data_IF_690637325712
#
_entry.id   IF_690637325712
#
_cell.length_a   1.000
_cell.length_b   1.000
_cell.length_c   1.000
_cell.angle_alpha   90.00
_cell.angle_beta   90.00
_cell.angle_gamma   90.00
#
_symmetry.space_group_name_H-M   'P 1'
#
loop_
_entity.id
_entity.type
_entity.pdbx_description
1 polymer ?
#
# COMPACT_ATOMS: atom_id res chain seq x y z
N UNK A 1 23.96 24.49 -5.92
CA UNK A 1 22.94 25.58 -5.86
C UNK A 1 22.29 25.56 -6.23
N UNK A 2 22.30 26.19 -7.16
CA UNK A 2 20.37 26.29 -7.86
C UNK A 2 19.74 25.23 -8.76
N UNK A 3 20.97 23.98 -9.09
CA UNK A 3 20.08 22.51 -8.83
C UNK A 3 19.29 21.79 -7.90
N UNK A 4 19.92 22.34 -7.10
CA UNK A 4 19.22 21.57 -5.58
C UNK A 4 18.49 22.34 -4.91
N UNK A 5 18.53 23.87 -5.45
CA UNK A 5 17.32 24.85 -4.61
C UNK A 5 15.97 24.70 -6.20
N UNK A 6 15.86 24.00 -7.06
CA UNK A 6 15.10 23.58 -8.47
C UNK A 6 14.30 22.30 -8.15
N UNK A 7 15.06 21.59 -7.44
CA UNK A 7 14.46 19.68 -7.18
C UNK A 7 13.88 20.27 -5.80
N UNK A 8 14.49 21.30 -4.66
CA UNK A 8 13.33 21.59 -3.79
C UNK A 8 12.06 21.93 -4.42
N UNK A 9 12.01 23.08 -4.96
CA UNK A 9 11.00 23.84 -5.57
C UNK A 9 9.91 22.54 -6.10
N UNK A 10 10.70 21.47 -7.08
CA UNK A 10 9.70 20.55 -7.77
C UNK A 10 9.24 19.57 -6.67
N UNK A 11 10.03 19.21 -5.78
CA UNK A 11 9.33 18.43 -4.57
C UNK A 11 8.16 19.02 -3.80
N UNK A 12 8.40 20.23 -3.83
CA UNK A 12 7.23 20.77 -3.24
C UNK A 12 6.03 21.41 -3.66
N UNK A 13 5.98 21.30 -5.52
CA UNK A 13 5.25 21.08 -6.09
C UNK A 13 4.63 19.64 -6.38
N UNK A 14 5.15 18.33 -5.98
CA UNK A 14 4.61 17.26 -6.38
C UNK A 14 3.55 17.13 -5.06
N UNK A 15 4.09 17.22 -3.99
CA UNK A 15 3.45 17.55 -2.83
C UNK A 15 2.60 18.20 -2.41
N UNK A 16 2.66 19.76 -3.32
CA UNK A 16 0.89 20.42 -3.29
C UNK A 16 0.31 19.79 -4.39
N UNK A 17 0.50 19.47 -5.45
CA UNK A 17 -0.59 18.60 -6.26
C UNK A 17 -1.25 17.23 -5.80
N UNK A 18 -0.38 16.41 -5.01
CA UNK A 18 -0.51 15.40 -4.30
C UNK A 18 -2.24 15.69 -2.64
N UNK A 19 -1.91 16.59 -2.44
CA UNK A 19 -2.45 17.35 -1.28
C UNK A 19 -4.20 18.06 -2.16
N UNK A 20 -3.76 18.98 -3.18
CA UNK A 20 -5.38 18.91 -4.39
C UNK A 20 -6.67 18.05 -4.18
N UNK A 21 -7.55 17.82 -3.32
CA UNK A 21 -8.55 17.28 -3.64
C UNK A 21 -9.56 17.38 -4.82
N UNK A 22 -9.39 16.28 -4.96
CA UNK A 22 -10.23 15.89 -6.45
C UNK A 22 -11.80 16.49 -6.33
N UNK A 23 -12.18 17.12 -7.37
CA UNK A 23 -13.76 17.43 -7.40
C UNK A 23 -14.88 16.52 -7.18
N UNK A 24 -15.43 16.63 -5.96
CA UNK A 24 -16.56 15.34 -5.56
C UNK A 24 -17.38 15.49 -6.93
N UNK A 25 -17.41 14.17 -7.78
CA UNK A 25 -18.13 13.57 -8.43
C UNK A 25 -19.55 12.63 -7.62
N UNK A 26 -20.69 13.41 -8.43
CA UNK A 26 -21.64 13.03 -7.76
C UNK A 26 -22.01 11.60 -8.76
N UNK A 27 -22.06 10.68 -8.41
CA UNK A 27 -21.72 9.19 -9.09
C UNK A 27 -23.09 8.57 -8.31
N UNK A 28 -24.26 8.30 -8.97
CA UNK A 28 -25.97 7.41 -8.56
C UNK A 28 -25.38 6.22 -8.51
N UNK A 29 -24.47 5.54 -8.89
CA UNK A 29 -24.10 4.34 -8.10
C UNK A 29 -24.76 3.11 -8.07
N UNK A 30 -24.86 2.50 -9.25
CA UNK A 30 -25.80 1.22 -9.36
C UNK A 30 -25.25 0.26 -8.27
N UNK A 31 -26.42 -0.52 -7.81
CA UNK A 31 -26.32 -1.44 -6.83
C UNK A 31 -24.96 -2.79 -7.65
N UNK A 32 -24.14 -3.17 -7.02
CA UNK A 32 -23.49 -4.44 -7.66
C UNK A 32 -24.37 -5.55 -7.39
N UNK A 33 -24.94 -5.95 -8.47
CA UNK A 33 -25.98 -7.09 -7.94
C UNK A 33 -25.25 -8.35 -8.59
N UNK A 34 -23.58 -8.14 -8.49
CA UNK A 34 -22.95 -9.46 -9.60
C UNK A 34 -23.34 -10.41 -8.39
N UNK A 35 -22.10 -11.76 -8.89
CA UNK A 35 -22.98 -12.98 -8.06
C UNK A 35 -21.69 -13.14 -7.13
N UNK A 36 -21.68 -13.62 -6.07
CA UNK A 36 -20.61 -13.71 -5.19
C UNK A 36 -19.67 -14.83 -6.24
N UNK A 37 -18.58 -14.51 -6.76
CA UNK A 37 -17.79 -15.81 -7.07
C UNK A 37 -16.82 -16.64 -6.15
N UNK A 38 -17.44 -17.39 -6.07
CA UNK A 38 -16.94 -18.92 -5.40
C UNK A 38 -15.84 -19.99 -5.83
N UNK A 39 -14.14 -19.16 -6.12
CA UNK A 39 -13.61 -19.66 -7.11
C UNK A 39 -12.04 -20.27 -5.83
N UNK A 40 -12.17 -21.72 -5.90
CA UNK A 40 -10.96 -21.85 -5.36
C UNK A 40 -10.05 -21.75 -5.83
N UNK A 41 -8.96 -21.54 -4.98
CA UNK A 41 -7.46 -21.16 -5.92
C UNK A 41 -6.86 -22.08 -6.56
N UNK A 42 -6.28 -21.91 -7.42
CA UNK A 42 -5.72 -22.96 -8.73
C UNK A 42 -4.12 -22.87 -8.66
N UNK A 43 -3.38 -24.00 -8.31
CA UNK A 43 -2.36 -23.60 -8.18
C UNK A 43 -1.36 -23.86 -9.82
N UNK A 44 -0.40 -22.60 -9.25
CA UNK A 44 0.31 -22.28 -10.85
C UNK A 44 1.30 -22.64 -10.49
N UNK A 45 2.35 -21.73 -9.63
CA UNK A 45 3.99 -22.53 -10.04
C UNK A 45 4.34 -22.06 -8.33
N UNK A 46 5.50 -22.96 -8.19
CA UNK A 46 5.96 -22.51 -6.55
C UNK A 46 7.76 -21.96 -6.80
N UNK A 47 8.13 -21.35 -6.01
CA UNK A 47 9.71 -21.17 -6.11
C UNK A 47 10.38 -21.79 -4.24
N UNK A 48 11.27 -21.45 -4.07
CA UNK A 48 11.65 -21.23 -2.86
C UNK A 48 11.28 -20.73 -1.86
N UNK A 49 10.50 -21.18 -1.06
CA UNK A 49 10.03 -19.46 -0.03
C UNK A 49 8.50 -19.23 -0.85
N UNK A 50 8.03 -19.43 -1.58
CA UNK A 50 6.98 -19.48 -2.34
C UNK A 50 5.73 -20.15 -3.14
N UNK A 51 4.82 -19.74 -3.36
CA UNK A 51 3.61 -20.70 -4.26
C UNK A 51 2.61 -19.59 -4.55
N UNK A 52 2.59 -19.70 -5.83
CA UNK A 52 1.87 -18.67 -6.59
C UNK A 52 0.25 -19.57 -6.99
N UNK A 53 -0.93 -19.03 -6.46
CA UNK A 53 -2.19 -19.81 -6.86
C UNK A 53 -3.06 -18.10 -7.74
N UNK A 54 -3.95 -18.77 -8.32
CA UNK A 54 -4.92 -17.62 -8.91
C UNK A 54 -6.27 -18.58 -8.62
N UNK A 55 -6.95 -17.09 -8.44
CA UNK A 55 -8.84 -17.45 -8.26
C UNK A 55 -9.29 -16.32 -8.46
N UNK A 56 -10.76 -16.83 -9.27
CA UNK A 56 -11.35 -16.41 -10.26
C UNK A 56 -11.25 -16.71 -11.72
N UNK A 57 -12.44 -15.68 -12.62
CA UNK A 57 -12.27 -16.09 -13.59
C UNK A 57 -12.20 -14.76 -14.92
N UNK A 58 -11.25 -15.23 -15.87
CA UNK A 58 -11.39 -13.92 -16.71
C UNK A 58 -10.75 -12.58 -16.38
N UNK A 59 -11.30 -12.05 -16.45
CA UNK A 59 -10.69 -10.11 -15.46
C UNK A 59 -11.24 -10.05 -14.53
N UNK A 60 -11.63 -11.46 -14.02
CA UNK A 60 -11.80 -10.91 -11.96
C UNK A 60 -11.01 -12.18 -11.37
N UNK A 61 -9.77 -12.45 -12.11
CA UNK A 61 -9.02 -13.35 -11.51
C UNK A 61 -7.58 -12.13 -10.61
N UNK A 62 -7.92 -13.12 -9.46
CA UNK A 62 -6.81 -12.46 -8.21
C UNK A 62 -5.82 -13.28 -8.29
N UNK A 63 -4.50 -13.04 -7.84
CA UNK A 63 -3.19 -13.53 -7.64
C UNK A 63 -3.47 -13.86 -6.07
N UNK A 64 -3.17 -14.95 -5.42
CA UNK A 64 -3.03 -15.60 -3.96
C UNK A 64 -1.66 -16.12 -3.73
N UNK A 65 -0.49 -15.36 -2.79
CA UNK A 65 0.91 -15.85 -3.35
C UNK A 65 0.90 -16.15 -1.73
N UNK A 66 1.67 -17.65 -1.27
CA UNK A 66 1.77 -17.93 -0.28
C UNK A 66 2.98 -17.53 -0.35
N UNK A 67 4.16 -16.90 0.99
CA UNK A 67 5.12 -16.26 1.06
C UNK A 67 5.69 -16.83 2.41
N UNK A 68 7.28 -17.58 2.45
CA UNK A 68 7.59 -18.27 3.65
C UNK A 68 9.12 -18.11 4.51
N UNK A 69 9.35 -17.77 5.45
CA UNK A 69 10.34 -17.51 5.91
C UNK A 69 10.71 -16.40 6.49
N UNK A 70 12.08 -15.57 6.33
CA UNK A 70 12.71 -14.95 7.01
C UNK A 70 11.95 -13.38 5.70
N UNK A 71 11.73 -12.04 5.97
CA UNK A 71 11.16 -10.82 5.27
C UNK A 71 11.99 -10.76 4.32
N UNK A 72 13.21 -10.96 3.96
CA UNK A 72 13.96 -11.11 2.76
C UNK A 72 13.66 -12.03 2.11
N UNK A 73 13.38 -13.59 2.87
CA UNK A 73 12.89 -14.62 1.52
C UNK A 73 11.73 -14.52 1.12
N UNK A 74 11.10 -13.88 1.75
CA UNK A 74 9.57 -14.17 1.63
C UNK A 74 9.41 -12.77 0.33
N UNK A 75 9.97 -11.49 0.77
CA UNK A 75 10.27 -10.28 -0.21
C UNK A 75 10.80 -11.19 -1.96
N UNK A 76 11.52 -11.87 -1.59
CA UNK A 76 12.68 -12.69 -2.70
C UNK A 76 11.53 -13.56 -3.47
N UNK A 77 10.79 -14.45 -2.78
CA UNK A 77 10.11 -15.39 -3.10
C UNK A 77 8.94 -14.82 -4.07
N UNK A 78 7.89 -13.67 -3.44
CA UNK A 78 7.10 -12.82 -3.97
C UNK A 78 7.60 -12.08 -5.52
N UNK A 79 8.87 -11.56 -5.21
CA UNK A 79 9.28 -10.91 -6.77
C UNK A 79 9.84 -12.22 -7.09
N UNK A 80 10.30 -13.19 -7.47
CA UNK A 80 10.41 -14.37 -8.57
C UNK A 80 9.24 -14.68 -9.23
N UNK A 81 7.67 -14.80 -8.17
CA UNK A 81 6.58 -15.42 -8.78
C UNK A 81 5.52 -14.72 -9.60
N UNK A 82 6.28 -13.06 -9.25
CA UNK A 82 5.34 -12.04 -9.67
C UNK A 82 6.01 -11.03 -10.34
N UNK A 83 7.15 -11.97 -11.19
CA UNK A 83 8.07 -11.10 -11.94
C UNK A 83 7.87 -9.95 -12.69
N UNK A 84 7.14 -10.28 -13.56
CA UNK A 84 6.62 -10.02 -14.57
C UNK A 84 5.54 -8.56 -14.46
N UNK A 85 4.75 -8.78 -13.47
CA UNK A 85 3.46 -7.88 -13.01
C UNK A 85 4.21 -6.70 -12.18
N UNK A 86 5.50 -6.98 -11.42
CA UNK A 86 6.11 -6.11 -10.77
C UNK A 86 7.16 -5.22 -11.71
N UNK A 87 7.71 -5.89 -12.72
CA UNK A 87 7.85 -4.70 -13.58
C UNK A 87 6.92 -4.29 -14.47
N UNK A 88 6.36 -4.73 -14.58
CA UNK A 88 5.05 -3.67 -15.44
C UNK A 88 4.58 -2.77 -14.15
N UNK A 89 4.05 -2.64 -13.37
CA UNK A 89 3.68 -2.08 -12.10
C UNK A 89 4.78 -0.94 -12.06
N UNK A 90 5.92 -1.43 -11.20
CA UNK A 90 6.85 0.01 -11.18
C UNK A 90 6.76 1.22 -12.30
N UNK A 91 6.74 0.50 -13.61
CA UNK A 91 7.33 1.65 -14.39
C UNK A 91 5.85 2.12 -14.69
N UNK A 92 4.96 1.76 -14.82
CA UNK A 92 3.34 1.88 -16.05
C UNK A 92 2.95 2.99 -14.68
N UNK A 93 2.94 2.72 -12.98
CA UNK A 93 1.89 3.07 -11.91
C UNK A 93 2.93 4.81 -11.84
N UNK A 94 4.33 4.76 -11.82
CA UNK A 94 5.13 5.79 -12.17
C UNK A 94 4.43 7.15 -13.03
N UNK A 95 4.75 6.39 -14.35
CA UNK A 95 4.25 7.15 -15.32
C UNK A 95 2.61 7.70 -15.39
N UNK A 96 1.77 7.03 -14.78
CA UNK A 96 0.13 7.17 -14.51
C UNK A 96 0.19 8.30 -13.35
N UNK A 97 1.21 8.51 -12.20
CA UNK A 97 1.43 9.39 -11.18
C UNK A 97 1.95 10.63 -11.91
N UNK A 98 2.74 10.67 -12.57
CA UNK A 98 3.57 11.87 -13.38
C UNK A 98 2.36 12.38 -14.55
N UNK A 99 1.20 11.67 -14.95
CA UNK A 99 0.41 12.13 -15.85
C UNK A 99 -0.64 13.07 -15.22
N UNK A 100 -1.07 12.51 -13.93
CA UNK A 100 -1.97 13.37 -12.65
C UNK A 100 -0.83 14.66 -12.43
N UNK A 101 0.22 14.65 -11.84
CA UNK A 101 1.11 15.59 -11.51
C UNK A 101 0.73 16.56 -12.80
N UNK A 102 1.23 16.50 -13.84
CA UNK A 102 1.23 17.47 -15.32
C UNK A 102 -0.08 17.72 -15.57
N UNK A 103 -1.38 17.40 -14.53
CA UNK A 103 -2.55 17.91 -14.35
C UNK A 103 -2.93 19.47 -13.53
N UNK A 104 -2.23 18.94 -12.32
CA UNK A 104 -1.87 20.14 -11.62
C UNK A 104 -1.08 21.24 -12.07
N UNK A 105 0.06 21.15 -13.04
CA UNK A 105 1.31 21.86 -13.24
C UNK A 105 0.87 22.99 -15.08
N UNK A 106 -0.56 22.76 -15.38
CA UNK A 106 -1.02 23.11 -16.45
C UNK A 106 -0.28 24.21 -17.14
N UNK A 107 -0.05 24.58 -16.04
CA UNK A 107 0.43 26.51 -16.48
C UNK A 107 2.03 26.62 -16.28
N UNK A 108 2.74 25.63 -16.77
CA UNK A 108 3.87 25.47 -17.01
C UNK A 108 4.31 24.45 -18.23
N UNK A 109 5.09 24.67 -19.36
CA UNK A 109 5.67 24.22 -20.55
C UNK A 109 5.66 22.94 -20.50
N UNK A 110 5.15 21.28 -20.82
CA UNK A 110 5.43 20.44 -20.91
C UNK A 110 6.56 19.94 -20.46
N UNK A 111 7.89 20.27 -21.08
CA UNK A 111 9.59 19.80 -20.86
C UNK A 111 9.82 19.87 -19.72
N UNK A 112 9.30 21.12 -19.14
CA UNK A 112 9.65 21.77 -17.85
C UNK A 112 8.94 21.00 -16.78
N UNK A 113 7.33 20.72 -17.00
CA UNK A 113 6.13 19.89 -16.33
C UNK A 113 7.06 18.29 -16.31
N UNK A 114 7.29 17.66 -17.35
CA UNK A 114 7.32 16.62 -16.97
C UNK A 114 8.64 16.05 -16.07
N UNK A 115 9.50 17.06 -16.26
CA UNK A 115 11.03 17.65 -15.40
C UNK A 115 10.47 17.47 -14.29
N UNK A 116 9.63 18.35 -13.66
CA UNK A 116 9.27 18.83 -12.39
C UNK A 116 8.69 17.38 -12.00
N UNK A 117 7.62 17.17 -12.60
CA UNK A 117 7.22 15.54 -12.11
C UNK A 117 8.12 14.53 -11.51
N UNK A 118 9.27 14.41 -12.31
CA UNK A 118 9.53 13.25 -12.59
C UNK A 118 10.93 13.28 -11.42
N UNK A 119 11.72 14.30 -11.63
CA UNK A 119 12.65 14.81 -10.42
C UNK A 119 12.29 14.98 -9.43
N UNK A 120 10.60 15.50 -9.22
CA UNK A 120 10.27 16.22 -7.99
C UNK A 120 9.80 15.34 -7.36
N UNK A 121 9.01 14.41 -7.74
CA UNK A 121 8.21 12.95 -6.88
C UNK A 121 8.96 11.97 -6.85
N UNK A 122 10.33 11.41 -7.42
CA UNK A 122 11.23 11.19 -6.68
C UNK A 122 12.05 11.28 -5.78
N UNK A 123 12.48 12.99 -5.45
CA UNK A 123 12.99 13.23 -4.39
C UNK A 123 12.42 13.98 -3.52
N UNK A 124 10.84 13.87 -3.84
CA UNK A 124 9.55 14.23 -2.39
C UNK A 124 9.60 12.55 -2.29
N UNK A 125 9.77 11.48 -3.16
CA UNK A 125 9.67 9.72 -2.56
C UNK A 125 11.06 9.53 -1.71
N UNK A 126 12.62 10.12 -2.25
CA UNK A 126 13.36 9.80 -1.44
C UNK A 126 13.78 10.84 -0.11
N UNK A 127 12.92 12.13 -0.17
CA UNK A 127 12.95 13.23 1.30
C UNK A 127 11.70 12.11 2.33
N UNK A 128 10.86 11.51 1.72
CA UNK A 128 9.90 10.69 3.02
C UNK A 128 10.76 9.67 3.43
N UNK A 129 11.05 8.73 2.63
CA UNK A 129 11.84 7.68 3.27
C UNK A 129 13.14 8.50 4.14
N UNK A 130 13.55 9.40 3.84
CA UNK A 130 15.17 9.95 4.27
C UNK A 130 14.34 10.07 5.94
N UNK A 131 13.27 11.09 5.73
CA UNK A 131 12.21 11.06 7.34
C UNK A 131 11.86 10.18 8.04
N UNK A 132 11.44 9.21 7.55
CA UNK A 132 10.60 7.87 8.03
C UNK A 132 11.37 6.86 8.23
N UNK A 133 12.63 6.44 7.70
CA UNK A 133 13.31 5.22 7.71
C UNK A 133 13.46 5.19 9.26
N UNK A 134 14.07 5.81 9.97
CA UNK A 134 14.45 5.24 11.33
C UNK A 134 13.23 5.08 12.45
N UNK A 135 12.31 5.45 11.72
CA UNK A 135 10.62 4.59 12.31
C UNK A 135 10.01 3.72 11.88
N UNK A 136 10.74 3.18 10.58
CA UNK A 136 10.55 1.67 9.76
C UNK A 136 10.99 0.61 10.61
N UNK A 137 10.67 -0.56 10.91
CA UNK A 137 11.12 -1.66 11.22
C UNK A 137 12.00 -2.04 9.99
N UNK A 138 13.25 -2.55 10.44
CA UNK A 138 14.15 -2.64 9.02
C UNK A 138 13.67 -4.10 8.56
N UNK A 139 12.95 -4.80 9.15
CA UNK A 139 12.27 -5.93 8.24
C UNK A 139 11.84 -5.47 7.08
N UNK A 140 10.98 -4.74 7.18
CA UNK A 140 10.48 -4.06 6.03
C UNK A 140 10.92 -3.80 4.48
N UNK A 141 12.57 -3.16 4.72
CA UNK A 141 13.10 -2.82 3.93
C UNK A 141 13.85 -4.17 3.29
N UNK A 142 14.11 -4.97 4.13
CA UNK A 142 14.56 -6.63 4.00
C UNK A 142 13.94 -7.33 2.95
N UNK A 143 12.04 -6.81 2.87
CA UNK A 143 11.32 -7.59 1.60
C UNK A 143 11.28 -6.60 0.76
N UNK A 144 11.76 -5.32 0.84
CA UNK A 144 11.30 -4.57 -0.72
C UNK A 144 12.65 -5.01 -1.16
N UNK A 145 13.91 -5.39 -0.88
CA UNK A 145 14.89 -5.85 -0.96
C UNK A 145 15.16 -6.98 -1.71
N UNK A 146 14.28 -7.87 -0.60
CA UNK A 146 13.98 -9.56 -1.38
C UNK A 146 13.07 -9.05 -3.07
N UNK A 147 11.99 -8.16 -2.92
CA UNK A 147 11.15 -7.91 -4.17
C UNK A 147 11.80 -7.33 -5.06
N UNK A 148 12.76 -6.55 -5.10
CA UNK A 148 13.75 -6.09 -5.97
C UNK A 148 14.89 -7.11 -6.52
N UNK A 149 15.46 -8.13 -5.91
CA UNK A 149 16.51 -9.06 -6.04
C UNK A 149 15.64 -9.98 -6.53
N UNK A 150 14.42 -10.55 -6.46
CA UNK A 150 13.73 -11.57 -7.07
C UNK A 150 13.16 -11.31 -8.18
N UNK A 151 12.75 -10.33 -8.55
CA UNK A 151 12.16 -9.60 -9.91
C UNK A 151 13.14 -8.82 -10.88
N UNK A 152 14.06 -8.70 -10.24
CA UNK A 152 15.33 -7.90 -10.90
C UNK A 152 14.72 -6.38 -11.00
N UNK A 153 14.09 -5.35 -10.26
CA UNK A 153 13.52 -4.59 -10.67
C UNK A 153 14.59 -3.68 -9.49
N UNK A 154 14.55 -2.28 -9.88
CA UNK A 154 15.16 -1.22 -9.08
C UNK A 154 14.56 -1.07 -7.68
N UNK A 155 16.04 -1.30 -6.97
CA UNK A 155 15.65 -1.13 -5.41
C UNK A 155 14.93 0.01 -4.81
N UNK A 156 15.17 1.25 -5.67
CA UNK A 156 14.95 2.33 -5.09
C UNK A 156 13.58 2.88 -5.82
N UNK A 157 12.90 2.24 -7.01
CA UNK A 157 12.09 2.94 -7.54
C UNK A 157 10.78 1.47 -6.40
N UNK A 158 11.37 0.37 -6.76
CA UNK A 158 10.73 -0.92 -5.59
C UNK A 158 10.11 -0.05 -4.26
N UNK A 159 10.89 0.48 -3.37
CA UNK A 159 10.77 1.27 -2.34
C UNK A 159 10.09 2.16 -2.10
N UNK A 160 10.06 3.56 -2.96
CA UNK A 160 9.32 4.38 -3.57
C UNK A 160 8.05 3.82 -3.50
N UNK A 161 7.86 3.03 -4.30
CA UNK A 161 6.46 2.93 -4.70
C UNK A 161 5.47 2.32 -3.26
N UNK A 162 6.25 2.11 -2.23
CA UNK A 162 5.93 1.33 -0.75
C UNK A 162 5.28 2.92 -0.25
N UNK A 163 5.90 3.89 -0.37
CA UNK A 163 5.93 5.09 0.62
C UNK A 163 5.04 6.06 -0.53
N UNK A 164 4.23 6.00 -1.20
CA UNK A 164 3.24 6.53 -1.91
C UNK A 164 2.25 7.26 -1.58
N UNK A 165 1.57 6.17 -0.83
CA UNK A 165 0.49 6.01 0.13
C UNK A 165 0.75 7.22 1.20
N UNK A 166 2.15 7.05 2.14
CA UNK A 166 2.71 8.02 2.54
C UNK A 166 2.79 9.45 2.37
N UNK A 167 3.20 9.59 0.78
CA UNK A 167 3.53 10.61 0.48
C UNK A 167 1.75 11.32 -0.45
N UNK A 168 0.58 10.84 -0.54
CA UNK A 168 -0.56 11.20 -1.28
C UNK A 168 -1.87 11.26 -0.08
N UNK A 169 -1.44 10.62 0.68
CA UNK A 169 -2.25 9.97 1.70
C UNK A 169 -4.20 10.13 1.00
N UNK A 170 -4.26 9.21 0.40
CA UNK A 170 -4.90 8.73 0.10
C UNK A 170 -6.47 8.82 0.64
N UNK A 171 -7.70 8.90 0.17
CA UNK A 171 -9.21 8.63 1.00
C UNK A 171 -9.88 7.39 1.07
N UNK A 172 -9.98 6.52 1.37
CA UNK A 172 -10.74 5.42 1.47
C UNK A 172 -12.41 5.41 1.92
N UNK A 173 -13.35 4.07 1.88
CA UNK A 173 -14.62 4.16 2.93
C UNK A 173 -14.11 2.63 3.17
N UNK A 174 -15.01 2.64 4.73
CA UNK A 174 -15.13 1.85 5.39
C UNK A 174 -16.13 1.90 5.75
N UNK A 175 -16.59 0.22 6.31
CA UNK A 175 -17.70 0.03 7.32
C UNK A 175 -17.41 -0.94 8.11
N UNK A 176 -17.43 -1.12 9.86
CA UNK A 176 -17.64 -2.15 10.37
C UNK A 176 -18.51 -2.40 11.63
N UNK A 177 -19.50 -3.21 11.68
CA UNK A 177 -20.82 -3.80 12.29
C UNK A 177 -20.32 -5.09 12.93
N UNK A 178 -20.51 -5.34 14.39
CA UNK A 178 -20.83 -6.12 15.50
C UNK A 178 -21.45 -6.48 16.13
N UNK A 179 -21.54 -7.51 17.02
CA UNK A 179 -22.92 -7.73 18.20
C UNK A 179 -24.27 -7.77 17.86
N UNK A 180 -24.81 -6.56 18.37
CA UNK A 180 -26.17 -6.90 17.63
C UNK A 180 -26.28 -5.86 16.68
N UNK A 181 -25.05 -5.36 15.66
CA UNK A 181 -25.64 -4.87 14.63
C UNK A 181 -25.55 -5.73 13.26
N UNK A 182 -25.13 -7.24 13.37
CA UNK A 182 -25.17 -8.33 12.52
C UNK A 182 -26.05 -9.50 13.21
N UNK A 183 -26.63 -10.64 12.45
CA UNK A 183 -27.76 -11.64 13.07
C UNK A 183 -27.12 -12.37 13.79
N UNK A 184 -25.51 -12.32 13.71
CA UNK A 184 -24.91 -13.76 14.16
C UNK A 184 -24.21 -13.11 15.63
N UNK A 185 -23.63 -11.71 16.10
CA UNK A 185 -22.82 -11.21 16.50
C UNK A 185 -22.04 -10.88 15.87
N UNK A 186 -21.29 -11.23 15.18
CA UNK A 186 -20.08 -11.86 13.93
C UNK A 186 -19.65 -10.22 13.87
N UNK A 187 -18.17 -10.12 13.52
CA UNK A 187 -17.47 -8.84 12.98
C UNK A 187 -17.68 -9.03 11.62
N UNK A 188 -18.40 -8.20 10.88
CA UNK A 188 -18.70 -7.78 9.35
C UNK A 188 -17.67 -6.30 9.00
N UNK A 189 -16.72 -6.53 8.30
CA UNK A 189 -15.90 -5.74 7.94
C UNK A 189 -15.91 -4.70 6.60
N UNK A 190 -16.31 -4.24 5.95
CA UNK A 190 -16.08 -3.65 4.47
C UNK A 190 -15.07 -2.36 4.65
N UNK A 191 -14.64 -2.50 3.17
CA UNK A 191 -13.64 -1.49 2.55
C UNK A 191 -14.39 -1.51 1.24
N UNK A 192 -14.14 -0.24 0.78
CA UNK A 192 -13.55 0.26 -0.95
C UNK A 192 -12.24 1.17 -0.80
N UNK A 193 -11.61 1.03 -1.60
CA UNK A 193 -10.54 1.74 -1.47
C UNK A 193 -10.48 2.14 -3.25
N UNK A 194 -10.76 3.71 -2.91
CA UNK A 194 -11.23 4.50 -4.37
C UNK A 194 -10.07 4.77 -5.07
N UNK A 195 -9.75 4.39 -6.15
CA UNK A 195 -8.51 4.50 -6.84
C UNK A 195 -8.77 5.45 -8.45
N UNK A 196 -7.86 5.46 -9.16
CA UNK A 196 -8.68 5.46 -10.70
C UNK A 196 -8.79 4.15 -11.60
N UNK A 197 -9.88 4.06 -11.58
CA UNK A 197 -9.70 2.69 -12.95
C UNK A 197 -8.93 2.48 -13.98
N UNK A 198 -8.31 3.65 -14.40
CA UNK A 198 -6.94 3.34 -15.50
C UNK A 198 -5.57 3.15 -14.60
N UNK A 199 -5.57 3.14 -13.51
CA UNK A 199 -4.36 2.85 -13.11
C UNK A 199 -3.81 1.12 -13.19
N UNK A 200 -2.52 1.56 -13.36
CA UNK A 200 -2.02 0.25 -13.68
C UNK A 200 -2.12 -1.36 -12.34
N UNK A 201 -1.82 -0.41 -11.28
CA UNK A 201 -2.25 -1.26 -10.20
C UNK A 201 -3.45 -2.35 -10.09
N UNK A 202 -4.55 -1.79 -10.66
CA UNK A 202 -5.91 -2.69 -11.15
C UNK A 202 -6.20 -4.15 -12.10
N UNK A 203 -4.36 -3.77 -12.68
CA UNK A 203 -4.30 -5.00 -13.25
C UNK A 203 -3.79 -6.14 -13.02
N UNK A 204 -3.21 -5.99 -11.69
CA UNK A 204 -2.57 -7.34 -10.89
C UNK A 204 -2.83 -6.98 -9.35
N UNK A 205 -4.14 -7.12 -9.09
CA UNK A 205 -4.98 -7.34 -7.47
C UNK A 205 -4.23 -8.62 -6.69
N UNK A 206 -3.63 -8.59 -6.01
CA UNK A 206 -2.97 -9.74 -5.38
C UNK A 206 -3.07 -9.69 -3.82
N UNK A 207 -4.14 -10.87 -3.14
CA UNK A 207 -3.42 -11.07 -1.73
C UNK A 207 -2.29 -11.78 -1.51
N UNK A 208 -1.81 -11.24 -0.54
CA UNK A 208 -0.42 -12.33 -0.45
C UNK A 208 -0.67 -12.31 1.45
N UNK A 209 -0.38 -13.82 1.22
CA UNK A 209 -0.18 -14.45 2.57
C UNK A 209 0.92 -14.55 2.83
N UNK A 210 1.48 -14.44 4.27
CA UNK A 210 2.22 -14.19 4.99
C UNK A 210 2.62 -15.46 5.75
N UNK A 211 4.05 -16.19 6.02
CA UNK A 211 3.75 -17.53 6.75
C UNK A 211 5.29 -17.08 7.57
N UNK A 212 6.26 -16.09 8.52
CA UNK A 212 6.89 -15.73 8.98
C UNK A 212 7.56 -17.33 9.39
N UNK A 213 8.84 -17.09 9.45
CA UNK A 213 9.40 -18.05 10.38
C UNK A 213 10.40 -17.81 11.91
N UNK A 214 10.22 -18.48 12.50
CA UNK A 214 9.94 -18.53 14.15
C UNK A 214 11.02 -17.81 14.29
N UNK A 215 12.61 -17.21 13.81
CA UNK A 215 13.51 -16.28 13.68
C UNK A 215 12.90 -15.09 13.51
N UNK A 216 12.19 -14.80 12.85
CA UNK A 216 11.94 -13.22 12.87
C UNK A 216 10.89 -12.82 13.95
N UNK A 217 10.86 -13.23 15.30
CA UNK A 217 10.23 -13.18 16.45
C UNK A 217 8.85 -12.42 15.73
N UNK A 218 7.92 -12.82 15.09
CA UNK A 218 6.61 -12.22 14.42
C UNK A 218 6.15 -14.13 14.48
N UNK A 219 4.98 -14.31 15.38
CA UNK A 219 4.03 -15.26 15.56
C UNK A 219 2.83 -15.37 14.80
N UNK A 220 2.25 -14.45 14.25
CA UNK A 220 1.20 -14.17 13.17
C UNK A 220 0.94 -14.91 11.65
N UNK A 221 0.75 -15.63 10.97
CA UNK A 221 0.45 -15.19 9.94
C UNK A 221 -0.71 -14.44 9.39
N UNK A 222 -0.26 -13.88 8.36
CA UNK A 222 -1.36 -12.60 8.11
C UNK A 222 -1.22 -12.52 6.65
N UNK A 223 -2.45 -11.68 6.18
CA UNK A 223 -2.46 -11.48 4.50
C UNK A 223 -2.90 -9.43 4.73
N UNK A 224 -2.27 -9.46 3.31
CA UNK A 224 -2.56 -8.01 2.84
C UNK A 224 -3.55 -8.56 1.44
N UNK A 225 -4.40 -7.37 1.50
CA UNK A 225 -4.96 -7.32 0.22
C UNK A 225 -4.23 -6.30 -0.34
N UNK A 226 -3.62 -6.36 -1.71
CA UNK A 226 -3.02 -5.21 -2.47
C UNK A 226 -2.79 -5.57 -3.86
N UNK A 227 -1.61 -5.50 -4.53
CA UNK A 227 -0.58 -6.10 -5.62
C UNK A 227 0.31 -5.96 -5.78
N UNK A 228 0.77 -6.77 -7.08
CA UNK A 228 1.89 -7.39 -6.84
C UNK A 228 3.05 -6.45 -6.45
N UNK A 229 3.89 -6.74 -5.92
CA UNK A 229 5.15 -5.95 -5.27
C UNK A 229 4.46 -4.74 -4.41
N UNK A 230 3.35 -4.34 -4.38
CA UNK A 230 2.89 -3.62 -3.14
C UNK A 230 2.85 -4.34 -1.60
N UNK A 231 3.70 -4.14 -0.51
CA UNK A 231 3.83 -4.76 0.93
C UNK A 231 2.96 -4.03 1.83
N UNK A 232 3.38 -2.45 1.62
CA UNK A 232 2.85 -1.15 2.36
C UNK A 232 1.25 -1.77 3.00
N UNK A 233 0.92 -1.63 4.02
CA UNK A 233 -0.10 -2.24 4.48
C UNK A 233 -1.79 -1.37 4.35
N UNK A 234 -2.57 -1.76 3.67
CA UNK A 234 -3.90 -0.68 3.65
C UNK A 234 -5.08 -1.10 3.88
N UNK A 235 -4.58 -2.81 3.54
CA UNK A 235 -5.94 -3.76 4.16
C UNK A 235 -5.47 -4.98 4.56
N UNK A 236 -6.02 -5.57 5.40
CA UNK A 236 -5.41 -7.37 5.87
C UNK A 236 -6.55 -7.76 6.67
N UNK A 237 -5.69 -9.10 7.13
CA UNK A 237 -5.99 -9.55 8.42
C UNK A 237 -5.15 -10.60 9.31
N UNK A 238 -5.06 -10.91 9.98
CA UNK A 238 -4.15 -11.93 10.88
C UNK A 238 -4.68 -13.21 11.38
N UNK A 239 -4.50 -14.34 11.29
CA UNK A 239 -4.46 -15.35 12.14
C UNK A 239 -5.07 -15.53 13.49
N UNK A 240 -4.58 -14.03 14.00
CA UNK A 240 -5.91 -13.70 15.35
C UNK A 240 -7.23 -13.73 15.11
N UNK A 241 -7.35 -13.04 13.71
CA UNK A 241 -8.99 -12.17 13.86
C UNK A 241 -9.06 -10.73 13.75
N UNK A 242 -7.69 -10.20 13.85
CA UNK A 242 -7.04 -9.07 13.62
C UNK A 242 -7.21 -8.47 12.78
N UNK A 243 -8.31 -7.33 11.57
CA UNK A 243 -8.09 -7.19 10.82
C UNK A 243 -7.99 -5.53 10.94
N UNK A 244 -7.50 -4.94 9.49
CA UNK A 244 -7.46 -3.43 9.47
C UNK A 244 -8.10 -2.91 8.08
N UNK A 245 -8.78 -1.84 8.06
CA UNK A 245 -8.89 -0.63 7.21
C UNK A 245 -8.58 0.53 7.59
N UNK A 246 -7.94 1.39 6.57
CA UNK A 246 -7.85 2.72 6.94
C UNK A 246 -8.74 3.55 6.26
N UNK A 247 -8.93 4.93 6.83
CA UNK A 247 -8.99 6.30 5.70
C UNK A 247 -8.39 7.28 6.59
N UNK A 248 -7.82 8.28 5.50
CA UNK A 248 -6.93 9.49 5.84
C UNK A 248 -8.28 10.60 6.56
N UNK A 249 -7.59 11.08 7.11
CA UNK A 249 -8.57 12.14 8.29
C UNK A 249 -8.18 13.43 7.94
N UNK A 250 -8.45 14.21 6.91
CA UNK A 250 -8.15 15.78 6.75
C UNK A 250 -8.66 17.29 7.73
N UNK A 251 -9.95 16.64 8.61
CA UNK A 251 -10.89 17.48 8.83
C UNK A 251 -10.39 17.52 10.51
N UNK A 252 -9.99 17.00 11.35
CA UNK A 252 -9.55 16.57 12.31
C UNK A 252 -9.43 18.18 13.20
N UNK A 253 -9.51 18.67 14.86
CA UNK A 253 -8.91 19.31 15.70
C UNK A 253 -7.50 18.60 15.91
N UNK A 254 -7.28 17.89 15.95
CA UNK A 254 -6.24 17.27 16.86
C UNK A 254 -4.53 17.12 15.57
N UNK A 255 -4.88 17.51 14.09
CA UNK A 255 -4.32 17.69 13.44
C UNK A 255 -2.61 18.41 13.55
N UNK A 256 -1.53 17.90 14.09
CA UNK A 256 -0.14 17.92 14.32
C UNK A 256 0.59 16.61 13.22
N UNK A 257 0.11 16.65 12.01
CA UNK A 257 1.01 16.64 11.10
C UNK A 257 2.85 16.69 11.01
N UNK A 258 3.48 15.48 12.35
CA UNK A 258 4.72 15.67 11.89
C UNK A 258 5.41 15.21 10.76
N UNK A 259 5.04 15.05 9.39
CA UNK A 259 6.06 14.09 9.07
C UNK A 259 7.00 13.20 8.58
N UNK A 260 7.48 13.68 10.28
CA UNK A 260 8.40 12.57 10.38
C UNK A 260 7.79 11.84 11.65
N UNK A 261 8.28 10.21 11.30
CA UNK A 261 7.79 9.19 12.56
C UNK A 261 7.02 7.83 11.34
N UNK A 262 6.07 7.24 12.07
CA UNK A 262 6.06 5.75 11.17
C UNK A 262 4.71 6.28 9.88
N UNK A 263 5.27 5.34 8.65
CA UNK A 263 4.07 5.69 7.92
C UNK A 263 3.23 5.03 8.53
N UNK A 264 1.94 5.52 7.99
CA UNK A 264 0.99 4.94 8.73
C UNK A 264 0.76 3.43 8.03
N UNK A 265 0.69 3.04 6.94
CA UNK A 265 0.83 1.89 6.49
C UNK A 265 1.84 0.84 6.70
N UNK A 266 3.26 1.40 7.81
CA UNK A 266 3.88 0.56 7.83
C UNK A 266 3.17 -0.17 9.51
N UNK A 267 2.61 0.80 10.15
CA UNK A 267 2.23 0.84 11.44
C UNK A 267 1.00 -0.11 11.32
N UNK A 268 -0.11 -0.08 10.10
CA UNK A 268 -1.23 -0.95 9.80
C UNK A 268 -0.82 -2.63 9.70
N UNK A 269 0.73 -2.51 8.93
CA UNK A 269 1.14 -3.66 8.78
C UNK A 269 1.99 -4.35 10.00
N UNK A 270 2.50 -3.80 11.00
CA UNK A 270 2.62 -3.81 12.27
C UNK A 270 1.56 -4.42 13.31
N UNK A 271 0.74 -3.80 12.89
CA UNK A 271 -0.86 -4.56 14.04
C UNK A 271 -1.58 -5.89 13.25
N UNK A 272 -1.40 -5.98 12.16
CA UNK A 272 -1.31 -7.62 11.49
C UNK A 272 -0.05 -8.64 12.03
N UNK A 273 1.37 -8.33 11.73
CA UNK A 273 2.34 -8.71 12.18
C UNK A 273 2.50 -9.22 13.54
N UNK A 274 2.23 -8.18 14.30
CA UNK A 274 2.16 -8.51 16.13
C UNK A 274 1.00 -8.51 17.08
N UNK A 275 -0.20 -8.14 16.52
CA UNK A 275 -1.17 -8.13 17.10
C UNK A 275 -1.70 -9.48 17.65
N UNK A 276 -2.10 -10.13 18.54
CA UNK A 276 -3.30 -10.97 18.91
C UNK A 276 -4.16 -10.37 19.20
N UNK A 277 -4.55 -9.29 20.16
CA UNK A 277 -5.56 -8.75 19.91
C UNK A 277 -6.36 -7.44 19.39
N UNK A 278 -7.37 -7.14 19.43
CA UNK A 278 -7.93 -5.76 19.24
C UNK A 278 -7.29 -4.35 20.27
N UNK A 279 -7.07 -4.66 21.58
CA UNK A 279 -5.91 -3.77 22.27
C UNK A 279 -4.75 -3.44 21.90
N UNK A 280 -4.25 -4.79 21.67
CA UNK A 280 -2.82 -4.63 20.90
C UNK A 280 -2.93 -3.86 20.15
N UNK A 281 -3.49 -4.14 18.83
CA UNK A 281 -3.44 -3.06 17.82
C UNK A 281 -4.03 -1.35 18.04
N UNK A 282 -4.94 -1.29 19.19
CA UNK A 282 -5.23 -0.29 19.69
C UNK A 282 -3.68 0.24 20.02
N UNK A 283 -3.27 -0.54 21.09
CA UNK A 283 -1.63 0.13 21.25
C UNK A 283 -1.03 0.33 20.37
N UNK A 284 -0.84 -0.66 19.85
CA UNK A 284 0.13 -0.28 18.27
C UNK A 284 0.09 1.11 18.16
N UNK A 285 -1.32 1.39 17.35
CA UNK A 285 -1.62 2.65 16.61
C UNK A 285 -1.88 3.85 17.87
N UNK A 286 -1.75 3.69 19.15
CA UNK A 286 -2.18 4.78 19.90
C UNK A 286 -0.34 5.30 20.49
N UNK A 287 0.28 4.24 20.24
CA UNK A 287 2.21 4.77 20.39
C UNK A 287 2.55 4.67 19.25
N UNK A 288 2.19 4.71 18.12
CA UNK A 288 3.06 4.91 16.66
C UNK A 288 3.23 6.86 16.85
N UNK A 289 4.49 7.20 16.57
CA UNK A 289 4.65 8.58 15.98
C UNK A 289 4.12 9.42 14.86
N UNK A 290 2.73 9.14 14.82
CA UNK A 290 1.84 9.09 13.25
C UNK A 290 3.12 10.34 12.72
N UNK A 291 2.44 10.34 11.31
CA UNK A 291 3.07 11.32 10.54
C UNK A 291 2.16 12.05 10.33
N UNK A 292 0.69 11.09 9.61
CA UNK A 292 -0.52 11.66 9.50
C UNK A 292 -1.57 11.28 10.59
N UNK A 293 -3.00 12.19 10.19
CA UNK A 293 -4.24 11.41 10.94
C UNK A 293 -4.56 10.35 10.20
N UNK A 294 -5.08 9.27 10.84
CA UNK A 294 -5.60 8.13 10.04
C UNK A 294 -6.87 7.74 11.09
N UNK A 295 -8.04 6.87 10.75
CA UNK A 295 -8.69 6.08 11.06
C UNK A 295 -8.64 4.54 10.68
N UNK A 296 -9.05 3.75 11.78
CA UNK A 296 -9.01 2.45 11.28
C UNK A 296 -10.06 1.81 12.16
N UNK A 297 -10.72 0.63 11.34
CA UNK A 297 -11.82 -0.14 11.75
C UNK A 297 -11.61 -1.48 11.31
#
# INVERSE_FOLDING_TARGET
>A
MARTIFVCLAALLCVGAALGGHPVYTCGGEPNNNPIIEANPQFIKSVKNGKLYHAGQGDETISVVHVYGSFYDMGYAQGQLLKDEVNYILPSFLQHILTEVDEYVKWIPKPIADWVGKVGLMAALDITYDITKDYTPSRFYDEVQGIADGSGADYRLTRNLQLLGELVKAGCSMFGASDSATPDGSLLQLRALDWDYQSPLNKYPTIIVYHPSPDTGITNDFLLASWAGYIAAISGVNDKGVAISEKHYDDGPLIEDSRIGSPFQIVLREILEESLTLDDAINVMANARRTCSYVSR
#
